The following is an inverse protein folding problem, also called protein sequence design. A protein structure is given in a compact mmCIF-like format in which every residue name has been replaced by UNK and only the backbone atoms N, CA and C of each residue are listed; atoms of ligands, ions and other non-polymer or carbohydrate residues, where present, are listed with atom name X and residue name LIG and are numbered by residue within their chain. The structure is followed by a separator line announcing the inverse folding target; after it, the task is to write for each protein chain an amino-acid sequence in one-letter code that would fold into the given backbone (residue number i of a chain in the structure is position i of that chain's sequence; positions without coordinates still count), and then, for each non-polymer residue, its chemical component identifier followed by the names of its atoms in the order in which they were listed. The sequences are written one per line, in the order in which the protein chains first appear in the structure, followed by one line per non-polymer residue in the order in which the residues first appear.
data_IF_223293822314
#
_entry.id   IF_223293822314
#
_cell.length_a   1.000
_cell.length_b   1.000
_cell.length_c   1.000
_cell.angle_alpha   90.00
_cell.angle_beta   90.00
_cell.angle_gamma   90.00
#
_symmetry.space_group_name_H-M   'P 1'
#
loop_
_entity.id
_entity.type
_entity.pdbx_description
1 polymer ?
#
# COMPACT_ATOMS: atom_id res chain seq x y z
N UNK A 1 -32.21 -19.78 -5.19
CA UNK A 1 -30.71 -19.77 -6.01
C UNK A 1 -30.66 -18.11 -5.91
N UNK A 2 -30.37 -18.09 -5.02
CA UNK A 2 -29.98 -15.79 -5.85
C UNK A 2 -28.96 -15.53 -6.57
N UNK A 3 -29.02 -15.32 -7.57
CA UNK A 3 -28.21 -14.76 -8.35
C UNK A 3 -27.09 -13.80 -7.66
N UNK A 4 -25.94 -14.10 -7.68
CA UNK A 4 -25.25 -13.20 -6.93
C UNK A 4 -24.33 -12.63 -7.80
N UNK A 5 -25.17 -11.46 -8.77
CA UNK A 5 -24.57 -10.81 -9.60
C UNK A 5 -24.81 -9.40 -9.38
N UNK A 6 -23.41 -8.53 -9.57
CA UNK A 6 -23.36 -7.22 -8.98
C UNK A 6 -23.69 -6.65 -7.49
N UNK A 7 -22.92 -6.51 -7.08
CA UNK A 7 -22.54 -6.05 -5.87
C UNK A 7 -21.26 -5.18 -6.53
N UNK A 8 -21.69 -4.08 -6.73
CA UNK A 8 -20.83 -2.76 -7.15
C UNK A 8 -19.21 -2.76 -7.66
N UNK A 9 -19.38 -3.16 -8.85
CA UNK A 9 -18.49 -2.51 -9.91
C UNK A 9 -18.22 -1.23 -10.35
N UNK A 10 -18.98 -0.13 -9.29
CA UNK A 10 -18.61 1.03 -9.13
C UNK A 10 -16.87 1.00 -8.57
N UNK A 11 -16.18 0.36 -9.40
CA UNK A 11 -14.97 0.18 -8.67
C UNK A 11 -14.25 1.45 -8.57
N UNK A 12 -13.57 1.69 -7.46
CA UNK A 12 -12.84 2.52 -7.15
C UNK A 12 -11.74 2.69 -8.40
N UNK A 13 -11.38 4.01 -8.98
CA UNK A 13 -10.65 4.66 -9.87
C UNK A 13 -9.00 4.27 -9.57
N UNK A 14 -8.52 3.54 -9.54
CA UNK A 14 -6.92 3.50 -9.16
C UNK A 14 -6.60 3.78 -10.62
N UNK A 15 -5.40 4.83 -10.19
CA UNK A 15 -4.17 4.68 -11.45
C UNK A 15 -2.73 4.88 -10.58
N UNK A 16 -2.07 4.00 -11.67
CA UNK A 16 -0.66 3.86 -11.41
C UNK A 16 -0.03 4.76 -12.66
N UNK A 17 0.89 5.80 -12.53
CA UNK A 17 2.02 6.42 -12.82
C UNK A 17 3.00 6.37 -12.95
N UNK A 18 4.16 6.05 -13.60
CA UNK A 18 5.44 5.77 -13.97
C UNK A 18 6.43 7.28 -14.46
N UNK A 19 7.48 7.33 -13.68
CA UNK A 19 8.44 8.32 -14.01
C UNK A 19 9.69 7.76 -13.98
N UNK A 20 10.34 8.11 -15.03
CA UNK A 20 11.80 7.44 -15.09
C UNK A 20 11.93 6.18 -15.69
N UNK A 21 13.01 5.74 -15.61
CA UNK A 21 13.21 4.01 -16.20
C UNK A 21 12.58 3.15 -15.84
N UNK A 22 12.07 3.68 -14.29
CA UNK A 22 10.99 2.13 -13.60
C UNK A 22 10.28 2.34 -14.72
N UNK A 23 9.72 3.32 -15.23
CA UNK A 23 8.27 2.31 -16.37
C UNK A 23 8.50 1.48 -16.38
N UNK A 24 9.73 1.62 -17.50
CA UNK A 24 10.16 0.19 -18.49
C UNK A 24 10.07 -1.04 -17.69
N UNK A 25 10.45 -1.09 -16.78
CA UNK A 25 10.72 -2.58 -15.99
C UNK A 25 9.49 -2.87 -15.28
N UNK A 26 8.52 -1.81 -14.86
CA UNK A 26 7.58 -2.70 -13.87
C UNK A 26 5.86 -2.48 -14.75
N UNK A 27 6.22 -1.97 -16.24
CA UNK A 27 5.15 -2.13 -17.67
C UNK A 27 5.20 -2.96 -17.98
N UNK A 28 6.50 -3.92 -18.11
CA UNK A 28 6.98 -5.20 -18.94
C UNK A 28 6.20 -6.42 -18.18
N UNK A 29 6.43 -6.20 -16.56
CA UNK A 29 5.39 -7.30 -15.68
C UNK A 29 4.06 -7.17 -15.97
N UNK A 30 3.56 -8.39 -15.10
CA UNK A 30 2.48 -8.43 -14.50
C UNK A 30 1.29 -7.75 -14.33
N UNK A 31 2.21 -6.30 -13.61
CA UNK A 31 2.03 -5.33 -12.76
C UNK A 31 0.52 -4.32 -14.07
N UNK A 32 0.86 -4.57 -15.45
CA UNK A 32 -0.21 -3.86 -16.58
C UNK A 32 -1.51 -4.94 -16.21
N UNK A 33 -1.53 -5.85 -16.53
CA UNK A 33 -2.33 -7.39 -16.05
C UNK A 33 -3.47 -6.56 -14.86
N UNK A 34 -3.01 -6.41 -13.68
CA UNK A 34 -3.99 -5.97 -12.65
C UNK A 34 -4.05 -4.43 -12.27
N UNK A 35 -3.19 -3.79 -12.08
CA UNK A 35 -3.36 -2.11 -12.35
C UNK A 35 -3.62 -1.65 -13.50
N UNK A 36 -4.28 -0.82 -13.80
CA UNK A 36 -4.85 0.35 -14.85
C UNK A 36 -3.88 1.53 -14.46
N UNK A 37 -2.67 1.74 -15.90
CA UNK A 37 -1.76 3.01 -15.97
C UNK A 37 -2.78 4.00 -16.09
N UNK A 38 -2.27 5.15 -15.51
CA UNK A 38 -2.63 6.57 -15.69
C UNK A 38 -2.65 6.32 -17.17
N UNK A 39 -3.81 7.19 -17.78
CA UNK A 39 -4.14 7.66 -19.06
C UNK A 39 -3.53 8.76 -19.09
N UNK A 40 -2.48 8.84 -20.22
CA UNK A 40 -1.56 10.15 -20.34
C UNK A 40 -0.73 10.77 -19.65
N UNK A 41 0.01 12.00 -19.36
CA UNK A 41 0.95 12.57 -19.02
C UNK A 41 0.44 12.60 -17.32
N UNK A 42 1.72 12.14 -16.37
CA UNK A 42 1.73 12.47 -14.94
C UNK A 42 1.74 14.06 -14.55
N UNK A 43 2.20 14.63 -15.44
CA UNK A 43 2.48 15.70 -14.50
C UNK A 43 1.34 16.69 -15.80
N UNK A 44 0.50 16.32 -15.99
CA UNK A 44 -0.28 17.00 -16.58
C UNK A 44 -1.54 16.84 -15.53
N UNK A 45 -2.35 17.95 -14.99
CA UNK A 45 -3.30 17.46 -13.83
C UNK A 45 -4.68 17.32 -14.92
N UNK A 46 -5.16 17.35 -15.81
CA UNK A 46 -6.15 16.79 -16.57
C UNK A 46 -6.34 14.96 -16.66
N UNK A 47 -5.16 14.55 -16.78
CA UNK A 47 -5.23 13.12 -16.56
C UNK A 47 -5.17 12.54 -15.57
N UNK A 48 -5.75 13.13 -13.95
CA UNK A 48 -6.53 12.85 -12.78
C UNK A 48 -7.59 13.13 -12.64
N UNK A 49 -8.33 13.87 -13.36
CA UNK A 49 -9.57 14.51 -12.95
C UNK A 49 -10.89 13.30 -12.87
N UNK A 50 -10.51 11.83 -13.06
CA UNK A 50 -11.19 11.08 -12.89
C UNK A 50 -11.02 10.01 -11.75
N UNK A 51 -9.75 10.23 -11.30
CA UNK A 51 -8.61 9.07 -10.74
C UNK A 51 -9.15 9.39 -9.18
N UNK A 52 -9.43 8.27 -8.34
CA UNK A 52 -9.97 8.38 -6.97
C UNK A 52 -8.31 8.03 -6.04
N UNK A 53 -7.78 7.02 -6.38
CA UNK A 53 -6.41 6.36 -5.66
C UNK A 53 -5.38 7.05 -7.01
N UNK A 54 -4.42 7.74 -6.59
CA UNK A 54 -3.49 7.57 -7.26
C UNK A 54 -2.33 6.70 -7.12
N UNK A 55 -1.10 6.33 -7.48
CA UNK A 55 -0.02 6.16 -7.10
C UNK A 55 0.84 6.72 -8.05
N UNK A 56 2.12 7.24 -7.81
CA UNK A 56 3.03 7.93 -8.72
C UNK A 56 4.55 7.09 -8.12
N UNK A 57 5.21 6.36 -9.11
CA UNK A 57 6.28 5.35 -8.59
C UNK A 57 7.56 6.34 -9.94
N UNK A 58 8.61 6.82 -8.61
CA UNK A 58 9.66 7.12 -9.11
C UNK A 58 10.70 6.67 -9.00
N UNK A 59 11.90 6.58 -9.46
CA UNK A 59 13.43 6.44 -9.11
C UNK A 59 14.67 7.85 -9.00
N UNK A 60 15.01 7.65 -7.55
CA UNK A 60 16.05 8.51 -7.99
C UNK A 60 17.41 8.80 -8.17
N UNK A 61 17.74 7.91 -9.02
CA UNK A 61 18.56 7.84 -10.61
C UNK A 61 18.92 9.13 -10.86
N UNK A 62 18.21 10.00 -10.87
CA UNK A 62 18.59 11.09 -11.84
C UNK A 62 17.69 12.32 -11.24
N UNK A 63 18.31 13.29 -11.05
CA UNK A 63 17.47 14.74 -10.10
C UNK A 63 16.04 15.31 -11.14
N UNK A 64 16.30 14.68 -12.75
CA UNK A 64 15.10 15.21 -13.05
C UNK A 64 13.91 14.47 -13.09
N UNK A 65 14.33 13.04 -12.44
CA UNK A 65 13.69 12.21 -12.11
C UNK A 65 12.51 12.91 -10.30
N UNK A 66 13.09 12.95 -9.92
CA UNK A 66 12.82 13.18 -8.81
C UNK A 66 11.74 14.44 -8.60
N UNK A 67 12.28 15.39 -9.63
CA UNK A 67 11.97 16.64 -9.64
C UNK A 67 10.57 16.48 -10.87
N UNK A 68 10.87 15.92 -11.84
CA UNK A 68 8.77 15.03 -12.44
C UNK A 68 8.20 14.48 -11.32
N UNK A 69 8.73 13.95 -10.32
CA UNK A 69 8.27 13.32 -9.42
C UNK A 69 7.22 14.22 -8.47
N UNK A 70 7.79 15.68 -7.96
CA UNK A 70 7.47 16.47 -7.03
C UNK A 70 6.41 17.02 -8.27
N UNK A 71 6.58 17.76 -9.61
CA UNK A 71 5.63 17.93 -10.67
C UNK A 71 3.98 16.98 -10.79
N UNK A 72 4.80 16.21 -10.88
CA UNK A 72 3.12 15.12 -11.03
C UNK A 72 2.08 15.03 -9.37
N UNK A 73 2.80 14.89 -8.75
CA UNK A 73 2.24 14.99 -7.38
C UNK A 73 1.41 16.42 -7.35
N UNK A 74 2.15 17.74 -7.55
CA UNK A 74 1.21 19.42 -7.86
C UNK A 74 0.22 19.02 -8.84
N UNK A 75 0.80 17.84 -9.85
CA UNK A 75 -0.29 18.17 -10.97
C UNK A 75 -1.59 17.22 -10.49
N UNK A 76 -1.28 16.24 -10.01
CA UNK A 76 -2.70 15.12 -9.37
C UNK A 76 -3.20 15.91 -7.84
N UNK A 77 -3.03 17.00 -7.12
CA UNK A 77 -3.46 17.68 -6.08
C UNK A 77 -4.08 18.71 -6.36
N UNK A 78 -3.84 19.10 -7.38
CA UNK A 78 -4.90 20.11 -8.16
C UNK A 78 -6.42 19.74 -8.77
N UNK A 79 -6.59 18.28 -8.59
CA UNK A 79 -7.78 17.94 -8.78
C UNK A 79 -8.67 16.77 -7.63
N UNK A 80 -9.63 16.44 -7.96
CA UNK A 80 -10.41 16.19 -6.54
C UNK A 80 -9.66 14.80 -6.45
N UNK A 81 -8.61 14.25 -6.03
CA UNK A 81 -7.83 13.18 -6.08
C UNK A 81 -8.22 12.74 -4.36
N UNK A 82 -8.56 11.31 -3.74
CA UNK A 82 -8.66 11.54 -2.81
C UNK A 82 -7.87 10.85 -1.86
N UNK A 83 -6.82 10.19 -2.32
CA UNK A 83 -6.14 9.29 -1.81
C UNK A 83 -4.41 9.12 -2.97
N UNK A 84 -3.75 10.10 -2.67
CA UNK A 84 -2.26 10.34 -3.69
C UNK A 84 -1.09 9.69 -2.72
N UNK A 85 -0.71 8.40 -3.27
CA UNK A 85 0.54 7.56 -2.55
C UNK A 85 1.95 8.05 -3.78
N UNK A 86 2.62 8.90 -3.95
CA UNK A 86 4.01 8.86 -4.28
C UNK A 86 4.96 7.42 -3.92
N UNK A 87 5.70 6.81 -4.35
CA UNK A 87 6.37 6.07 -4.33
C UNK A 87 7.35 6.23 -4.48
N UNK A 88 8.68 6.34 -4.01
CA UNK A 88 10.01 7.07 -4.29
C UNK A 88 11.30 5.82 -3.84
N UNK A 89 12.19 5.38 -5.17
CA UNK A 89 13.01 4.57 -5.26
C UNK A 89 14.23 5.68 -4.55
N UNK A 90 14.79 6.11 -3.33
CA UNK A 90 15.73 6.82 -2.86
C UNK A 90 16.58 6.13 -1.87
N UNK A 91 17.66 6.15 -1.97
CA UNK A 91 19.15 6.36 -0.76
C UNK A 91 18.84 7.57 0.45
N UNK A 92 18.54 8.48 -0.60
CA UNK A 92 18.18 10.11 -0.06
C UNK A 92 16.84 10.42 0.54
N UNK A 93 17.12 11.22 1.53
CA UNK A 93 15.52 11.36 1.84
C UNK A 93 15.11 12.73 1.28
N UNK A 94 14.02 12.14 0.54
CA UNK A 94 13.60 13.20 -0.78
C UNK A 94 12.12 13.55 0.13
N UNK A 95 11.67 14.81 0.10
CA UNK A 95 10.49 15.95 0.62
C UNK A 95 9.86 16.03 -0.47
N UNK A 96 7.92 15.66 -0.40
CA UNK A 96 7.16 16.03 -1.68
C UNK A 96 6.23 16.18 -0.72
N UNK A 97 5.81 17.13 -1.33
CA UNK A 97 4.41 17.56 -0.90
C UNK A 97 2.93 16.97 -0.94
N UNK A 98 3.21 15.19 -0.75
CA UNK A 98 1.99 14.12 -0.16
C UNK A 98 2.92 13.25 0.75
N UNK A 99 2.23 12.59 1.15
CA UNK A 99 2.91 11.22 2.03
C UNK A 99 3.56 10.14 1.22
N UNK A 100 4.91 10.30 1.03
CA UNK A 100 5.41 9.58 0.95
C UNK A 100 5.61 8.17 1.14
N UNK A 101 5.85 7.23 0.41
CA UNK A 101 6.13 6.02 0.38
C UNK A 101 7.85 5.81 -0.13
N UNK A 102 8.64 5.99 0.88
CA UNK A 102 10.20 6.15 0.26
C UNK A 102 10.73 4.30 0.61
N UNK A 103 11.47 4.15 -0.53
CA UNK A 103 11.65 2.73 -0.59
C UNK A 103 13.50 2.71 -0.98
N UNK A 104 13.95 2.55 0.09
CA UNK A 104 15.97 2.58 0.25
C UNK A 104 16.27 1.19 -0.59
N UNK A 105 16.68 1.26 -1.87
CA UNK A 105 17.23 -0.10 -2.26
C UNK A 105 18.33 -0.81 -1.86
N UNK A 106 18.85 -0.39 -1.18
CA UNK A 106 19.79 -0.83 0.04
C UNK A 106 19.49 -1.77 0.97
N UNK A 107 18.03 -1.88 1.56
CA UNK A 107 17.80 -2.32 1.63
C UNK A 107 17.32 -4.18 1.12
N UNK A 108 17.35 -4.12 -0.31
CA UNK A 108 16.84 -5.05 -0.94
C UNK A 108 18.28 -5.96 -1.41
N UNK A 109 18.25 -7.14 -1.27
CA UNK A 109 19.03 -7.96 -1.90
C UNK A 109 19.34 -8.44 -3.62
N UNK A 110 18.34 -8.01 -4.03
CA UNK A 110 17.77 -7.87 -5.59
C UNK A 110 17.04 -6.71 -6.17
N UNK A 111 16.75 -6.53 -7.18
CA UNK A 111 16.25 -5.54 -7.84
C UNK A 111 14.56 -5.87 -7.97
N UNK A 112 14.32 -7.85 -7.83
CA UNK A 112 12.78 -8.17 -8.00
C UNK A 112 12.24 -8.02 -6.73
N UNK A 113 13.17 -8.30 -5.51
CA UNK A 113 12.38 -8.06 -4.30
C UNK A 113 11.84 -6.71 -3.89
N UNK A 114 12.86 -5.74 -4.46
CA UNK A 114 12.82 -4.41 -4.75
C UNK A 114 11.28 -4.01 -5.44
N UNK A 115 11.10 -4.48 -6.39
CA UNK A 115 10.07 -4.31 -7.05
C UNK A 115 8.78 -4.90 -7.19
N UNK A 116 9.10 -6.44 -5.95
CA UNK A 116 7.35 -7.25 -5.60
C UNK A 116 6.96 -6.17 -4.34
N UNK A 117 8.17 -5.44 -3.25
CA UNK A 117 7.88 -4.63 -2.33
C UNK A 117 6.37 -3.64 -2.71
N UNK A 118 7.34 -2.84 -4.10
CA UNK A 118 6.47 -2.12 -4.73
C UNK A 118 5.02 -2.00 -5.58
N UNK A 119 4.72 -3.13 -6.01
CA UNK A 119 3.82 -4.00 -6.69
C UNK A 119 2.81 -4.35 -5.15
N UNK A 120 3.35 -5.14 -4.18
CA UNK A 120 2.74 -5.35 -2.80
C UNK A 120 2.43 -4.17 -1.94
N UNK A 121 2.97 -3.24 -1.93
CA UNK A 121 2.24 -2.09 -1.79
C UNK A 121 1.12 -1.67 -2.60
N UNK A 122 1.29 -1.30 -3.46
CA UNK A 122 0.07 -1.36 -4.11
C UNK A 122 -1.07 -1.99 -4.57
N UNK A 123 -0.57 -2.99 -4.62
CA UNK A 123 -1.67 -4.23 -4.11
C UNK A 123 -2.75 -4.37 -2.69
N UNK A 124 -1.79 -3.77 -2.02
CA UNK A 124 -2.16 -3.98 -0.93
C UNK A 124 -3.69 -3.23 -0.07
N UNK A 125 -3.43 -1.79 -1.04
CA UNK A 125 -4.06 -0.67 -0.84
C UNK A 125 -5.33 -0.82 -1.81
N UNK A 126 -5.33 -1.59 -3.20
CA UNK A 126 -6.05 -1.70 -3.83
C UNK A 126 -7.20 -3.13 -3.07
N UNK A 127 -6.10 -4.12 -2.81
CA UNK A 127 -7.27 -5.10 -2.19
C UNK A 127 -8.30 -4.85 -0.65
N UNK A 128 -7.90 -3.99 -0.24
CA UNK A 128 -8.05 -3.20 1.00
C UNK A 128 -9.68 -2.45 0.34
N UNK A 129 -9.22 -1.90 -0.74
CA UNK A 129 -11.10 -1.20 -1.29
C UNK A 129 -12.21 -2.22 -2.14
N UNK A 130 -10.87 -2.88 -2.58
CA UNK A 130 -11.78 -3.88 -3.81
C UNK A 130 -12.15 -5.35 -3.37
N UNK A 131 -11.35 -6.18 -2.97
CA UNK A 131 -11.56 -7.33 -2.13
C UNK A 131 -13.02 -7.05 -1.22
N UNK A 132 -13.91 -7.83 -1.52
CA UNK A 132 -14.97 -8.41 -0.44
C UNK A 132 -14.44 -8.87 1.04
N UNK A 133 -14.53 -8.64 2.24
CA UNK A 133 -13.99 -9.41 3.38
C UNK A 133 -14.96 -9.69 4.42
N UNK A 134 -14.53 -10.24 5.35
CA UNK A 134 -15.65 -10.29 6.92
C UNK A 134 -15.42 -8.88 7.70
N UNK A 135 -14.75 -8.25 7.40
CA UNK A 135 -14.35 -6.94 7.70
C UNK A 135 -14.04 -5.84 6.34
N UNK A 136 -15.15 -5.13 6.13
CA UNK A 136 -14.58 -4.40 4.88
C UNK A 136 -14.27 -2.94 4.74
N UNK A 137 -12.49 -2.42 5.16
CA UNK A 137 -12.04 -1.25 4.77
C UNK A 137 -12.48 -0.41 3.71
N UNK A 138 -12.68 0.74 3.65
CA UNK A 138 -12.86 1.56 2.55
C UNK A 138 -12.10 3.02 2.65
N UNK A 139 -12.29 3.09 1.42
CA UNK A 139 -11.00 4.71 0.97
C UNK A 139 -10.72 6.00 2.21
N UNK A 140 -12.13 5.85 2.98
CA UNK A 140 -12.16 6.68 4.22
C UNK A 140 -10.98 6.30 4.90
N UNK A 141 -10.98 5.04 5.43
CA UNK A 141 -10.00 4.34 6.09
C UNK A 141 -8.35 4.36 5.44
N UNK A 142 -8.05 4.31 4.33
CA UNK A 142 -6.82 4.71 3.93
C UNK A 142 -6.60 6.01 4.08
N UNK A 143 -7.55 7.24 4.03
CA UNK A 143 -7.43 8.16 3.97
C UNK A 143 -6.95 9.15 5.65
N UNK A 144 -7.76 8.37 6.59
CA UNK A 144 -7.48 8.21 7.81
C UNK A 144 -6.28 8.06 8.20
N UNK A 145 -5.50 6.65 7.54
CA UNK A 145 -4.02 6.65 7.97
C UNK A 145 -2.82 7.88 6.87
N UNK A 146 -3.23 8.33 5.88
CA UNK A 146 -2.48 8.99 5.23
C UNK A 146 -2.38 10.06 4.69
N UNK A 147 -3.81 10.98 5.69
CA UNK A 147 -3.73 12.62 5.90
C UNK A 147 -3.15 13.03 6.63
N UNK A 148 -2.61 14.40 6.21
CA UNK A 148 -1.40 15.24 7.35
C UNK A 148 -0.03 14.35 7.70
N UNK A 149 0.00 13.78 6.53
CA UNK A 149 1.33 12.79 7.02
C UNK A 149 2.27 12.81 5.75
N UNK A 150 3.36 13.20 6.29
CA UNK A 150 5.18 13.33 5.78
C UNK A 150 5.51 12.14 5.27
N UNK A 151 5.53 10.85 5.78
CA UNK A 151 6.37 9.97 4.91
C UNK A 151 5.15 8.35 5.33
N UNK A 152 5.41 7.59 4.29
CA UNK A 152 4.30 6.28 4.73
C UNK A 152 5.13 4.86 5.11
N UNK A 153 5.17 4.11 5.85
CA UNK A 153 5.60 2.97 5.77
C UNK A 153 4.31 1.67 4.96
N UNK A 154 5.00 0.98 4.61
CA UNK A 154 4.11 0.26 4.15
C UNK A 154 4.98 -1.41 4.15
N UNK A 155 4.37 -2.67 4.35
CA UNK A 155 4.72 -3.87 4.05
C UNK A 155 3.51 -4.96 4.09
N UNK A 156 4.17 -6.21 3.63
CA UNK A 156 3.15 -6.96 3.99
C UNK A 156 3.97 -8.24 4.63
N UNK A 157 3.56 -9.03 5.12
CA UNK A 157 3.79 -10.19 5.34
C UNK A 157 3.36 -11.42 5.30
N UNK A 158 3.66 -12.58 4.84
CA UNK A 158 3.37 -14.05 4.54
C UNK A 158 3.35 -14.90 5.45
N UNK A 159 2.00 -15.56 6.01
CA UNK A 159 2.40 -17.26 6.45
C UNK A 159 1.78 -18.49 6.38
N UNK A 160 1.62 -19.56 6.37
CA UNK A 160 1.03 -20.69 6.70
C UNK A 160 0.86 -21.69 7.43
N UNK A 161 -0.41 -22.14 8.05
CA UNK A 161 -0.40 -23.39 8.71
C UNK A 161 -1.21 -22.29 10.18
N UNK A 162 -0.49 -23.05 11.45
CA UNK A 162 -1.02 -23.02 12.67
C UNK A 162 -0.45 -21.39 12.77
N UNK A 163 -1.32 -20.43 13.95
CA UNK A 163 -1.20 -18.94 13.71
C UNK A 163 -0.81 -18.56 12.45
N UNK A 164 -1.09 -18.55 11.18
CA UNK A 164 -1.07 -17.96 10.12
C UNK A 164 -1.48 -16.01 10.26
N UNK A 165 -1.82 -16.13 10.85
CA UNK A 165 -2.08 -14.49 10.80
C UNK A 165 -0.83 -13.84 11.68
N UNK A 166 -0.72 -14.47 13.22
CA UNK A 166 0.11 -14.04 14.15
C UNK A 166 1.24 -13.52 13.58
N UNK A 167 1.84 -14.96 12.29
CA UNK A 167 3.39 -15.16 11.81
C UNK A 167 3.00 -14.22 10.36
N UNK A 168 2.15 -14.18 9.95
CA UNK A 168 2.01 -13.09 8.92
C UNK A 168 2.38 -11.51 9.73
N UNK A 169 1.92 -11.10 10.19
CA UNK A 169 1.78 -9.89 11.04
C UNK A 169 2.99 -9.68 11.92
N UNK A 170 3.98 -10.48 12.37
CA UNK A 170 5.43 -10.65 12.43
C UNK A 170 6.12 -10.73 12.04
N UNK A 171 6.21 -11.41 10.42
CA UNK A 171 6.46 -11.15 9.35
C UNK A 171 6.39 -9.48 8.63
N UNK A 172 5.43 -8.70 8.29
CA UNK A 172 5.25 -7.12 7.84
C UNK A 172 6.30 -6.99 9.12
N UNK A 173 5.70 -6.80 10.38
CA UNK A 173 6.62 -5.96 11.15
C UNK A 173 7.93 -5.90 11.02
N UNK A 174 8.58 -7.13 10.58
CA UNK A 174 10.17 -7.03 10.80
C UNK A 174 10.51 -6.54 9.49
N UNK A 175 9.76 -6.64 8.55
CA UNK A 175 10.11 -6.05 7.28
C UNK A 175 10.29 -4.43 7.46
N UNK A 176 9.00 -3.85 8.28
CA UNK A 176 9.07 -2.30 8.41
C UNK A 176 9.97 -2.16 9.21
N UNK A 177 10.81 -3.05 10.13
CA UNK A 177 11.93 -3.04 11.21
C UNK A 177 13.12 -2.81 10.29
N UNK A 178 13.38 -3.65 9.30
CA UNK A 178 14.46 -3.71 8.39
C UNK A 178 14.16 -2.45 7.59
N UNK A 179 13.40 -1.41 7.63
CA UNK A 179 13.61 -0.06 6.43
C UNK A 179 13.51 0.71 7.52
N UNK A 180 13.49 0.41 8.72
CA UNK A 180 13.13 2.02 9.29
C UNK A 180 12.87 1.16 11.02
N UNK A 181 14.43 1.21 11.53
CA UNK A 181 14.12 0.84 13.12
C UNK A 181 13.53 1.86 14.28
N UNK A 182 12.94 2.47 13.50
CA UNK A 182 12.03 3.39 14.98
C UNK A 182 10.69 3.54 14.42
N UNK A 183 10.51 2.85 13.05
CA UNK A 183 8.88 2.56 13.13
C UNK A 183 7.43 2.45 14.42
N UNK A 184 8.16 1.29 15.15
CA UNK A 184 7.48 1.52 16.60
C UNK A 184 6.93 2.82 17.58
N UNK A 185 7.86 3.88 17.01
CA UNK A 185 7.72 5.46 17.36
C UNK A 185 7.02 6.27 16.80
N UNK A 186 6.48 5.65 15.27
CA UNK A 186 5.76 6.80 14.00
C UNK A 186 4.44 6.70 13.97
N UNK A 187 4.10 5.38 14.54
CA UNK A 187 2.78 4.48 14.28
C UNK A 187 2.15 5.38 15.59
N UNK A 188 1.18 6.85 15.58
CA UNK A 188 0.08 6.68 16.00
C UNK A 188 -1.13 6.55 15.02
N UNK A 189 -1.52 5.79 13.64
CA UNK A 189 -2.35 5.63 13.00
C UNK A 189 -1.64 4.57 11.77
N UNK A 190 -2.34 3.38 11.88
CA UNK A 190 -1.91 2.31 11.49
C UNK A 190 -3.26 1.92 11.70
N UNK A 191 -3.18 1.32 9.73
CA UNK A 191 -4.21 0.17 8.98
C UNK A 191 -3.75 -0.98 9.06
N UNK A 192 -4.23 -1.87 9.23
CA UNK A 192 -3.90 -3.50 9.25
C UNK A 192 -4.93 -4.18 8.02
N UNK A 193 -4.57 -5.06 7.25
CA UNK A 193 -6.05 -5.85 6.71
C UNK A 193 -5.14 -7.02 6.86
N UNK A 194 -6.19 -8.27 7.16
CA UNK A 194 -5.89 -9.76 6.91
C UNK A 194 -6.42 -10.29 5.74
N UNK A 195 -5.33 -10.91 5.11
CA UNK A 195 -6.27 -11.61 3.51
C UNK A 195 -5.90 -13.19 3.46
N UNK A 196 -6.66 -13.83 3.12
CA UNK A 196 -6.52 -15.32 3.27
C UNK A 196 -7.87 -15.63 2.62
N UNK A 197 -8.08 -17.13 2.13
CA UNK A 197 -9.23 -17.62 2.16
C UNK A 197 -10.31 -18.11 3.26
N UNK A 198 -11.90 -18.18 2.83
CA UNK A 198 -12.87 -18.79 3.68
C UNK A 198 -12.45 -19.74 4.76
N UNK A 199 -11.46 -20.96 4.11
CA UNK A 199 -11.08 -21.73 5.60
C UNK A 199 -9.64 -21.54 6.02
N UNK A 200 -9.28 -20.22 6.00
CA UNK A 200 -7.67 -20.15 6.59
C UNK A 200 -8.27 -18.39 7.76
N UNK A 201 -9.44 -18.16 7.61
CA UNK A 201 -9.21 -16.84 8.06
C UNK A 201 -10.29 -16.73 9.04
N UNK A 202 -10.28 -16.90 10.38
CA UNK A 202 -11.48 -16.32 11.57
C UNK A 202 -11.32 -14.98 11.73
N UNK A 203 -12.04 -14.40 13.25
CA UNK A 203 -12.34 -13.46 13.54
C UNK A 203 -11.21 -13.36 15.21
N UNK A 204 -11.06 -15.32 15.00
CA UNK A 204 -9.52 -14.88 16.42
C UNK A 204 -8.36 -15.12 15.67
N UNK A 205 -8.10 -15.21 14.25
CA UNK A 205 -7.41 -15.10 13.80
C UNK A 205 -6.80 -13.45 13.47
N UNK A 206 -7.57 -12.47 13.00
CA UNK A 206 -7.85 -11.48 12.81
C UNK A 206 -7.58 -10.53 14.18
N UNK A 207 -7.60 -11.00 14.79
CA UNK A 207 -7.55 -10.38 16.65
C UNK A 207 -5.96 -10.63 17.14
N UNK A 208 -5.34 -11.89 16.41
CA UNK A 208 -4.42 -12.40 17.15
C UNK A 208 -3.16 -11.20 15.86
N UNK A 209 -3.31 -11.50 15.25
CA UNK A 209 -2.72 -10.24 13.95
C UNK A 209 -2.68 -8.74 14.46
N UNK A 210 -3.88 -8.73 15.13
CA UNK A 210 -3.92 -6.93 15.59
C UNK A 210 -3.32 -6.91 17.19
N UNK A 211 -3.47 -8.22 17.54
CA UNK A 211 -2.49 -7.92 19.32
C UNK A 211 -0.87 -7.93 18.92
N UNK A 212 -0.83 -8.68 17.93
CA UNK A 212 0.90 -8.58 17.68
C UNK A 212 1.36 -7.15 17.11
N UNK A 213 0.29 -6.75 16.51
CA UNK A 213 0.87 -5.41 15.74
C UNK A 213 0.66 -4.27 17.03
N UNK A 214 -0.62 -4.29 17.59
CA UNK A 214 -0.77 -3.68 19.09
C UNK A 214 0.61 -3.30 19.99
N UNK A 215 1.10 -4.37 20.21
CA UNK A 215 2.17 -5.13 21.10
C UNK A 215 3.40 -4.32 20.73
N UNK A 216 4.29 -4.82 19.67
CA UNK A 216 4.91 -3.60 18.97
C UNK A 216 5.13 -2.43 18.73
N UNK A 217 3.57 -1.45 18.80
CA UNK A 217 3.55 -0.07 18.62
C UNK A 217 4.00 -0.04 19.88
N UNK A 218 5.29 1.38 20.26
CA UNK A 218 5.37 2.11 21.67
C UNK A 218 4.33 3.24 22.25
N UNK A 219 3.68 3.60 21.43
CA UNK A 219 2.38 4.69 21.72
C UNK A 219 1.15 4.07 21.28
N UNK A 220 0.65 3.96 22.52
CA UNK A 220 -0.71 2.35 22.81
C UNK A 220 -2.03 3.36 22.59
N UNK A 221 -1.97 5.40 22.84
CA UNK A 221 -2.82 6.15 22.46
C UNK A 221 -3.28 6.39 20.85
N UNK A 222 -2.35 5.68 20.34
CA UNK A 222 -2.84 5.37 19.09
C UNK A 222 -4.07 4.31 17.71
N UNK A 223 -4.65 4.75 16.75
CA UNK A 223 -5.41 4.08 16.24
C UNK A 223 -5.31 3.12 15.61
N UNK A 224 -5.77 1.98 15.59
CA UNK A 224 -5.08 0.86 14.74
C UNK A 224 -6.86 0.58 13.79
N UNK A 225 -6.88 0.92 13.05
CA UNK A 225 -7.86 0.47 11.77
C UNK A 225 -7.41 -0.96 11.51
N UNK A 226 -8.53 -1.83 11.33
CA UNK A 226 -8.43 -3.24 10.95
C UNK A 226 -9.43 -4.02 10.17
N UNK A 227 -9.47 -4.56 9.24
CA UNK A 227 -9.64 -5.21 8.36
C UNK A 227 -9.46 -6.58 7.77
N UNK A 228 -10.52 -7.15 7.40
CA UNK A 228 -9.89 -8.60 6.54
C UNK A 228 -11.09 -8.71 5.48
N UNK A 229 -10.14 -9.55 4.66
CA UNK A 229 -10.69 -9.56 3.04
C UNK A 229 -10.39 -11.32 2.74
N UNK A 230 -11.30 -11.22 2.03
CA UNK A 230 -11.17 -13.02 1.39
C UNK A 230 -10.74 -13.36 -0.22
N UNK A 231 -9.83 -13.90 -0.09
CA UNK A 231 -9.02 -14.59 -1.80
C UNK A 231 -9.30 -15.36 -1.66
N UNK A 232 -10.22 -16.23 -2.23
CA UNK A 232 -9.75 -18.33 -1.94
C UNK A 232 -8.97 -18.49 -3.27
N UNK A 233 -8.29 -17.92 -3.88
CA UNK A 233 -7.62 -18.18 -4.30
C UNK A 233 -5.87 -18.34 -3.44
N UNK A 234 -6.03 -17.65 -2.44
CA UNK A 234 -4.45 -17.54 -1.66
C UNK A 234 -4.61 -19.19 -0.62
N UNK A 235 -3.57 -19.71 -0.61
CA UNK A 235 -3.29 -20.43 0.12
C UNK A 235 -2.52 -20.45 1.58
N UNK A 236 -2.31 -18.78 1.54
CA UNK A 236 -1.54 -18.05 2.68
C UNK A 236 -2.39 -17.33 3.06
N UNK A 237 -2.05 -17.19 4.62
CA UNK A 237 -2.74 -15.51 4.83
C UNK A 237 -1.58 -14.56 5.11
N UNK A 238 -2.06 -13.61 4.39
CA UNK A 238 -1.33 -11.94 4.54
C UNK A 238 -2.11 -11.26 5.10
N UNK A 239 -0.63 -10.69 6.19
CA UNK A 239 -1.14 -9.27 6.37
C UNK A 239 -0.30 -7.91 5.67
N UNK A 240 -1.29 -7.14 5.62
CA UNK A 240 -0.81 -5.52 4.77
C UNK A 240 -1.17 -5.02 6.16
N UNK A 241 0.49 -3.78 6.47
CA UNK A 241 0.59 -3.21 7.06
C UNK A 241 0.93 -1.58 6.46
N UNK A 242 0.16 -0.99 7.19
CA UNK A 242 -0.08 0.51 6.31
C UNK A 242 0.10 1.50 7.68
N UNK A 243 1.35 2.28 7.51
CA UNK A 243 1.48 3.19 8.27
C UNK A 243 1.77 4.75 8.33
N UNK A 244 1.00 5.94 8.68
CA UNK A 244 1.27 7.08 8.42
C UNK A 244 2.08 7.90 9.55
N UNK A 245 3.30 8.49 9.10
CA UNK A 245 4.00 9.62 10.15
C UNK A 245 4.31 10.88 9.53
#
# INVERSE_FOLDING_TARGET
MFEMENLNKELCNLRVAFIGKTADILSEKTFSKEFKLLDGDPLVSSSWKSVDIGFIVGDAEKEEDVNNLKKAVEAAKKTSIQVLIPILISVENVEVSAPLLAINPENYTDKSELYNSIYYAIKAINDVVCLPGLVNLDIHDVMDVCNDKTSLLCSVGEAKGENASKLAAVDAINKIVKHNKNAQNAGKDVMMNVIGSEDNISMYEIMEASEVVYDWMKDKSGNIIWGASIDNSLDVVRVLILMGK
#
